data_IF_969111652676
#
_entry.id   IF_969111652676
#
_cell.length_a   1.000
_cell.length_b   1.000
_cell.length_c   1.000
_cell.angle_alpha   90.00
_cell.angle_beta   90.00
_cell.angle_gamma   90.00
#
_symmetry.space_group_name_H-M   'P 1'
#
loop_
_entity.id
_entity.type
_entity.pdbx_description
1 polymer ?
#
# COMPACT_ATOMS: atom_id res chain seq x y z
N UNK A 1 26.24 -8.65 -7.56
CA UNK A 1 25.69 -7.64 -8.05
C UNK A 1 25.38 -6.40 -6.60
N UNK A 2 26.19 -5.60 -5.95
CA UNK A 2 26.38 -4.86 -4.96
C UNK A 2 24.99 -4.36 -4.02
N UNK A 3 24.52 -4.25 -3.23
CA UNK A 3 22.91 -4.30 -2.49
C UNK A 3 23.29 -2.83 -2.95
N UNK A 4 24.42 -1.60 -2.69
CA UNK A 4 23.93 -0.35 -2.26
C UNK A 4 23.88 0.01 -4.38
N UNK A 5 24.79 -0.41 -5.21
CA UNK A 5 23.86 -0.46 -6.14
C UNK A 5 22.66 -0.39 -6.64
N UNK A 6 22.13 -1.60 -6.15
CA UNK A 6 20.24 -1.69 -6.27
C UNK A 6 19.47 -0.68 -5.25
N UNK A 7 19.80 -0.44 -4.43
CA UNK A 7 18.84 1.06 -3.95
C UNK A 7 19.26 1.78 -4.54
N UNK A 8 20.29 2.35 -5.04
CA UNK A 8 20.57 3.33 -6.02
C UNK A 8 19.72 3.38 -6.74
N UNK A 9 19.65 2.22 -7.83
CA UNK A 9 18.52 1.93 -8.68
C UNK A 9 17.13 2.26 -8.84
N UNK A 10 16.94 1.86 -7.56
CA UNK A 10 15.66 1.26 -7.11
C UNK A 10 14.91 2.81 -7.00
N UNK A 11 15.89 3.92 -6.42
CA UNK A 11 15.47 5.44 -5.71
C UNK A 11 15.70 6.50 -7.36
N UNK A 12 16.29 5.90 -7.98
CA UNK A 12 16.34 6.70 -9.24
C UNK A 12 15.02 6.36 -9.95
N UNK A 13 14.49 5.05 -10.26
CA UNK A 13 12.95 4.68 -10.19
C UNK A 13 11.97 5.45 -9.80
N UNK A 14 11.90 5.53 -8.49
CA UNK A 14 10.72 6.17 -7.75
C UNK A 14 11.41 7.84 -7.67
N UNK A 15 12.29 8.54 -7.62
CA UNK A 15 12.24 9.71 -8.30
C UNK A 15 11.94 9.90 -9.87
N UNK A 16 11.88 9.28 -10.76
CA UNK A 16 11.04 9.47 -12.03
C UNK A 16 9.82 9.23 -12.12
N UNK A 17 9.25 8.38 -11.26
CA UNK A 17 7.94 8.25 -11.02
C UNK A 17 7.44 9.52 -10.51
N UNK A 18 7.62 9.55 -9.52
CA UNK A 18 7.27 11.41 -9.03
C UNK A 18 7.68 12.31 -10.03
N UNK A 19 8.71 12.22 -10.55
CA UNK A 19 9.06 13.56 -11.57
C UNK A 19 7.45 13.50 -12.48
N UNK A 20 7.11 12.06 -12.85
CA UNK A 20 6.02 12.00 -14.30
C UNK A 20 5.21 12.48 -13.42
N UNK A 21 4.57 11.84 -12.46
CA UNK A 21 3.23 11.94 -11.55
C UNK A 21 3.35 13.56 -11.18
N UNK A 22 3.82 14.30 -10.80
CA UNK A 22 3.72 15.89 -10.59
C UNK A 22 4.08 16.64 -12.33
N UNK A 23 4.65 16.28 -12.95
CA UNK A 23 4.61 16.82 -14.39
C UNK A 23 3.20 16.75 -15.06
N UNK A 24 2.61 15.45 -14.89
CA UNK A 24 1.54 14.94 -15.69
C UNK A 24 0.16 15.14 -15.39
N UNK A 25 0.22 15.48 -13.90
CA UNK A 25 -0.95 15.46 -12.59
C UNK A 25 -1.38 14.40 -12.91
N UNK A 26 -0.86 13.19 -12.47
CA UNK A 26 -1.15 11.91 -12.57
C UNK A 26 -1.44 11.41 -11.25
N UNK A 27 -2.28 10.73 -11.40
CA UNK A 27 -2.27 9.41 -10.22
C UNK A 27 -0.82 8.25 -10.02
N UNK A 28 -0.61 7.81 -8.95
CA UNK A 28 0.42 7.18 -9.19
C UNK A 28 0.60 5.86 -7.96
N UNK A 29 -0.17 4.39 -8.83
CA UNK A 29 -0.53 3.77 -7.73
C UNK A 29 0.95 2.57 -7.93
N UNK A 30 1.39 1.87 -6.79
CA UNK A 30 2.42 1.15 -6.31
C UNK A 30 2.00 0.11 -5.95
N UNK A 31 2.71 -1.32 -6.18
CA UNK A 31 2.20 -2.64 -5.71
C UNK A 31 3.60 -2.74 -5.32
N UNK A 32 3.35 -3.21 -3.83
CA UNK A 32 4.45 -3.48 -2.95
C UNK A 32 4.11 -4.74 -2.35
N UNK A 33 5.23 -6.09 -2.44
CA UNK A 33 5.34 -7.09 -1.28
C UNK A 33 5.42 -6.72 -0.06
N UNK A 34 5.08 -7.78 0.66
CA UNK A 34 5.91 -7.54 2.55
C UNK A 34 6.28 -8.89 2.95
N UNK A 35 7.16 -8.20 4.08
CA UNK A 35 7.90 -9.11 4.45
C UNK A 35 7.22 -9.96 6.26
N UNK A 36 7.36 -10.85 6.99
CA UNK A 36 7.44 -11.34 8.20
C UNK A 36 7.81 -9.84 9.09
N UNK A 37 6.95 -9.46 10.20
CA UNK A 37 7.50 -8.52 11.13
C UNK A 37 8.16 -9.58 12.25
N UNK A 38 9.03 -10.08 12.48
CA UNK A 38 9.67 -9.91 13.86
C UNK A 38 9.99 -9.66 15.04
N UNK A 39 9.19 -8.50 14.98
CA UNK A 39 9.08 -7.34 16.40
C UNK A 39 8.25 -7.70 17.23
N UNK A 40 8.53 -8.24 18.15
CA UNK A 40 7.70 -8.65 19.45
C UNK A 40 6.84 -6.94 19.61
N UNK A 41 6.90 -6.21 19.54
CA UNK A 41 5.98 -4.83 19.57
C UNK A 41 5.42 -4.45 18.28
N UNK A 42 5.41 -5.17 16.93
CA UNK A 42 4.84 -4.36 16.19
C UNK A 42 3.31 -4.79 16.60
N UNK A 43 2.32 -3.40 15.74
CA UNK A 43 1.22 -3.79 15.71
C UNK A 43 0.72 -4.47 14.57
N UNK A 44 1.36 -4.55 13.41
CA UNK A 44 1.43 -5.38 12.76
C UNK A 44 1.94 -6.52 11.97
N UNK A 45 1.57 -8.04 11.52
CA UNK A 45 2.63 -8.86 11.54
C UNK A 45 3.49 -8.94 10.11
N UNK A 46 3.34 -8.00 9.61
CA UNK A 46 3.90 -7.79 8.29
C UNK A 46 4.70 -6.67 8.03
N UNK A 47 5.31 -6.48 7.33
CA UNK A 47 5.91 -4.86 7.02
C UNK A 47 6.37 -4.66 5.57
N UNK A 48 6.22 -3.62 4.56
CA UNK A 48 6.31 -3.47 3.30
C UNK A 48 7.69 -3.69 3.04
N UNK A 49 8.37 -4.02 1.84
CA UNK A 49 9.48 -4.15 1.96
C UNK A 49 10.25 -2.87 1.56
N UNK A 50 10.92 -2.56 2.25
CA UNK A 50 11.98 -1.29 1.70
C UNK A 50 11.20 -0.14 2.47
N UNK A 51 10.48 -0.67 3.47
CA UNK A 51 9.43 0.61 4.08
C UNK A 51 10.05 2.29 4.22
N UNK A 52 11.58 2.45 4.75
CA UNK A 52 12.28 3.41 5.02
C UNK A 52 12.99 3.90 3.77
N UNK A 53 13.01 3.44 2.96
CA UNK A 53 12.92 4.24 1.46
C UNK A 53 11.87 4.13 0.76
N UNK A 54 10.58 4.03 1.03
CA UNK A 54 9.28 4.36 0.70
C UNK A 54 8.76 5.02 1.12
N UNK A 55 8.64 5.94 2.44
CA UNK A 55 7.82 6.50 3.49
C UNK A 55 8.28 7.83 2.74
N UNK A 56 8.86 8.20 2.22
CA UNK A 56 9.47 10.04 1.87
C UNK A 56 9.26 9.86 0.59
N UNK A 57 8.74 8.73 -0.15
CA UNK A 57 8.71 9.23 -1.98
C UNK A 57 6.97 9.19 -1.78
N UNK A 58 6.24 8.64 -1.21
CA UNK A 58 4.81 8.22 -1.38
C UNK A 58 3.68 9.32 -0.31
N UNK A 59 2.63 9.58 -0.75
CA UNK A 59 1.88 10.34 0.05
C UNK A 59 0.94 9.19 1.11
N UNK A 60 0.73 7.92 0.04
CA UNK A 60 -0.11 7.61 0.90
C UNK A 60 0.03 5.30 0.92
N UNK A 61 -0.18 5.44 1.96
CA UNK A 61 0.01 3.41 2.28
C UNK A 61 -0.96 3.10 2.93
N UNK A 62 -1.64 2.55 1.73
CA UNK A 62 -2.62 1.14 1.88
C UNK A 62 -2.27 -0.05 1.94
N UNK A 63 -2.48 -0.75 3.18
CA UNK A 63 -1.99 -2.17 3.73
C UNK A 63 -3.47 -2.58 3.03
N UNK A 64 -3.43 -3.91 2.65
CA UNK A 64 -4.59 -5.01 2.18
C UNK A 64 -4.53 -6.15 3.04
N UNK A 65 -5.32 -6.58 3.15
CA UNK A 65 -5.63 -8.26 4.18
C UNK A 65 -6.61 -9.01 3.55
N UNK A 66 -6.60 -10.27 3.95
CA UNK A 66 -7.53 -11.24 3.39
C UNK A 66 -8.46 -10.88 4.81
N UNK A 67 -9.61 -11.05 4.66
CA UNK A 67 -10.97 -11.24 5.75
C UNK A 67 -12.03 -12.47 5.54
N UNK A 68 -12.22 -12.56 4.68
CA UNK A 68 -12.80 -14.12 4.60
C UNK A 68 -13.12 -14.40 2.72
N UNK A 69 -13.23 -15.26 2.10
CA UNK A 69 -13.53 -15.76 1.04
C UNK A 69 -13.03 -14.47 0.16
N UNK A 70 -14.10 -13.85 -0.03
CA UNK A 70 -14.28 -12.60 -1.10
C UNK A 70 -13.89 -11.84 -0.81
N UNK A 71 -14.31 -11.40 1.03
CA UNK A 71 -13.82 -10.12 1.54
C UNK A 71 -12.34 -9.53 1.92
N UNK A 72 -12.09 -8.43 1.53
CA UNK A 72 -10.83 -8.11 1.72
C UNK A 72 -10.90 -6.65 2.74
N UNK A 73 -9.77 -6.10 3.26
CA UNK A 73 -9.79 -5.49 3.79
C UNK A 73 -8.70 -4.08 3.36
N UNK A 74 -8.87 -2.46 2.92
CA UNK A 74 -7.66 -2.02 2.91
C UNK A 74 -7.51 -0.89 4.04
N UNK A 75 -6.38 -1.11 4.99
CA UNK A 75 -6.07 -0.20 5.74
C UNK A 75 -5.43 1.19 5.60
N UNK A 76 -5.42 2.21 5.54
CA UNK A 76 -4.44 3.49 5.39
C UNK A 76 -3.75 3.56 6.84
N UNK A 77 -2.21 3.38 6.36
CA UNK A 77 -1.42 3.26 7.97
C UNK A 77 -0.44 4.46 7.90
N UNK A 78 -0.34 5.25 6.44
CA UNK A 78 0.27 6.01 6.72
C UNK A 78 0.32 7.01 5.49
N UNK A 79 -0.66 8.43 5.91
CA UNK A 79 -1.17 9.36 4.96
C UNK A 79 -0.91 10.82 5.18
N UNK A 80 -0.68 11.52 4.03
CA UNK A 80 -0.02 12.97 4.50
C UNK A 80 -1.35 13.65 5.56
N UNK A 81 -2.41 13.26 4.38
CA UNK A 81 -4.17 14.11 5.36
C UNK A 81 -5.22 13.16 6.11
N UNK A 82 -4.92 11.66 5.56
CA UNK A 82 -6.48 10.82 6.03
C UNK A 82 -5.96 10.25 7.66
N UNK A 83 -6.22 10.24 8.51
CA UNK A 83 -6.55 9.24 10.07
C UNK A 83 -6.32 8.06 9.34
N UNK A 84 -5.31 7.13 10.08
CA UNK A 84 -5.59 6.13 9.93
C UNK A 84 -6.80 5.15 9.95
N UNK A 85 -7.45 4.61 9.38
CA UNK A 85 -8.53 4.00 8.70
C UNK A 85 -8.66 2.94 8.59
N UNK A 86 -10.06 1.96 8.72
CA UNK A 86 -9.47 0.57 8.27
C UNK A 86 -11.26 0.30 7.19
N UNK A 87 -11.23 0.32 6.12
CA UNK A 87 -12.21 -0.56 5.37
C UNK A 87 -12.16 -2.12 5.31
N UNK A 88 -13.42 -2.37 4.79
CA UNK A 88 -13.85 -4.12 3.91
C UNK A 88 -14.17 -3.40 2.47
N UNK A 89 -14.05 -4.73 1.83
CA UNK A 89 -14.49 -4.45 0.16
C UNK A 89 -14.31 -5.68 -0.05
N UNK A 90 -15.23 -6.06 -0.85
CA UNK A 90 -15.33 -7.17 -2.11
C UNK A 90 -14.90 -7.11 -3.00
N UNK A 91 -14.02 -8.94 -3.64
CA UNK A 91 -13.45 -9.26 -4.70
C UNK A 91 -14.83 -9.89 -5.36
N UNK A 92 -15.26 -9.35 -6.73
CA UNK A 92 -16.47 -10.34 -7.71
C UNK A 92 -15.52 -10.19 -8.86
N UNK A 93 -15.89 -11.22 -9.54
CA UNK A 93 -15.60 -11.26 -11.07
C UNK A 93 -15.74 -9.96 -11.79
N UNK A 94 -16.93 -8.50 -11.27
CA UNK A 94 -16.85 -7.77 -11.79
C UNK A 94 -15.52 -6.98 -11.20
N UNK A 95 -14.89 -7.20 -10.30
CA UNK A 95 -14.21 -6.15 -9.68
C UNK A 95 -14.44 -5.74 -8.33
N UNK A 96 -13.71 -5.09 -7.91
CA UNK A 96 -13.84 -4.38 -6.76
C UNK A 96 -15.45 -3.95 -5.77
N UNK A 97 -16.12 -3.96 -5.25
CA UNK A 97 -17.28 -3.98 -4.83
C UNK A 97 -17.59 -3.51 -3.34
N UNK A 98 -18.57 -2.77 -3.23
CA UNK A 98 -18.57 -1.78 -1.83
C UNK A 98 -19.55 -3.05 -0.87
N UNK A 99 -18.74 -3.53 0.35
CA UNK A 99 -19.20 -4.26 1.59
C UNK A 99 -20.63 -3.88 2.20
N UNK A 100 -21.15 -2.39 1.81
CA UNK A 100 -21.89 -1.87 2.45
C UNK A 100 -23.27 -1.80 1.45
N UNK A 101 -23.91 -3.35 1.34
CA UNK A 101 -25.31 -2.93 0.20
C UNK A 101 -26.00 -4.48 0.68
N UNK A 102 -25.50 -5.24 1.94
CA UNK A 102 -26.35 -6.40 2.13
C UNK A 102 -26.58 -6.08 3.66
N UNK A 103 -27.03 -5.26 4.21
CA UNK A 103 -27.63 -5.03 5.43
C UNK A 103 -29.03 -3.95 5.49
N UNK A 104 -30.24 -4.29 4.63
CA UNK A 104 -31.28 -3.81 5.28
C UNK A 104 -32.22 -4.63 3.73
N UNK A 105 -32.40 -5.99 4.93
CA UNK A 105 -34.01 -6.57 4.45
C UNK A 105 -34.54 -6.61 5.54
#
# INVERSE_FOLDING_TARGET
>A
MNQITQTKKFLKIIKKINELTKKYNLISILIGQVSPNFSKESFFPVKPFAVRLLNHSFSEFIFFSYVGENKRSAHIINSDFLPERKTIFLISEEGIRDYHLISKN
#
